data_IF_091738024471
#
_entry.id   IF_091738024471
#
_cell.length_a   1.000
_cell.length_b   1.000
_cell.length_c   1.000
_cell.angle_alpha   90.00
_cell.angle_beta   90.00
_cell.angle_gamma   90.00
#
_symmetry.space_group_name_H-M   'P 1'
#
loop_
_entity.id
_entity.type
_entity.pdbx_description
1 polymer ?
#
# COMPACT_ATOMS: atom_id res chain seq x y z
N UNK A 1 64.46 59.76 -0.19
CA UNK A 1 63.11 60.52 -0.34
C UNK A 1 62.24 59.91 -1.45
N UNK A 2 61.52 59.10 -1.44
CA UNK A 2 60.52 58.68 -1.94
C UNK A 2 59.30 58.33 -1.29
N UNK A 3 58.14 58.93 -0.47
CA UNK A 3 57.07 58.42 -0.20
C UNK A 3 56.27 57.10 -0.58
N UNK A 4 55.18 56.08 -0.22
CA UNK A 4 54.74 55.15 -0.74
C UNK A 4 53.81 55.61 -0.23
N UNK A 5 52.68 55.74 -1.38
CA UNK A 5 51.01 56.34 -0.96
C UNK A 5 50.34 54.36 -1.06
N UNK A 6 49.69 55.02 0.28
CA UNK A 6 48.41 53.58 0.09
C UNK A 6 47.86 53.96 0.16
N UNK A 7 46.76 53.71 -1.20
CA UNK A 7 45.12 53.61 -1.74
C UNK A 7 44.55 52.51 -0.69
N UNK A 8 43.35 53.12 0.05
CA UNK A 8 42.26 52.50 0.75
C UNK A 8 40.86 52.00 -0.21
N UNK A 9 41.29 51.08 -1.13
CA UNK A 9 39.52 50.31 -1.29
C UNK A 9 38.64 49.95 -0.52
N UNK A 10 37.65 50.72 -0.19
CA UNK A 10 36.27 50.10 0.60
C UNK A 10 35.79 49.34 -0.16
N UNK A 11 35.68 47.92 -0.20
CA UNK A 11 34.44 47.46 -1.12
C UNK A 11 33.10 47.11 -0.72
N UNK A 12 32.27 47.99 -1.57
CA UNK A 12 30.57 48.00 -1.09
C UNK A 12 30.44 46.19 -1.19
N UNK A 13 30.18 45.58 -0.34
CA UNK A 13 29.48 44.11 -1.06
C UNK A 13 27.80 44.36 -0.92
N UNK A 14 27.68 44.32 -2.02
CA UNK A 14 25.96 44.42 -2.46
C UNK A 14 25.50 43.10 -1.91
N UNK A 15 24.12 43.23 -0.61
CA UNK A 15 23.48 42.21 -0.34
C UNK A 15 22.58 41.47 -1.55
N UNK A 16 22.61 40.61 -2.02
CA UNK A 16 21.39 40.13 -3.42
C UNK A 16 20.06 39.73 -1.97
N UNK A 17 18.77 40.24 -2.45
CA UNK A 17 17.99 39.85 -1.45
C UNK A 17 18.06 38.09 -1.81
N UNK A 18 17.47 38.08 -0.67
CA UNK A 18 17.02 36.64 0.06
C UNK A 18 15.42 36.15 -1.16
N UNK A 19 16.24 35.09 -2.10
CA UNK A 19 14.40 35.30 -2.64
C UNK A 19 13.73 34.20 -1.67
N UNK A 20 12.32 34.71 -1.51
CA UNK A 20 11.39 34.48 -0.42
C UNK A 20 11.03 33.02 -1.36
N UNK A 21 10.84 32.07 -0.09
CA UNK A 21 10.72 30.82 -0.39
C UNK A 21 9.01 30.86 -0.45
N UNK A 22 8.79 29.76 -1.93
CA UNK A 22 7.46 29.61 -2.37
C UNK A 22 6.52 29.42 -1.01
N UNK A 23 5.13 29.98 -0.99
CA UNK A 23 4.57 29.74 -0.02
C UNK A 23 4.20 28.22 0.28
N UNK A 24 3.86 27.66 1.66
CA UNK A 24 3.51 26.17 1.88
C UNK A 24 1.90 26.34 1.41
N UNK A 25 1.68 25.29 0.55
CA UNK A 25 0.65 24.52 0.35
C UNK A 25 -0.50 24.96 1.17
N UNK A 26 -1.69 25.57 1.01
CA UNK A 26 -3.04 25.44 2.10
C UNK A 26 -3.00 24.27 2.65
N UNK A 27 -3.62 23.89 4.17
CA UNK A 27 -4.04 22.82 4.50
C UNK A 27 -5.08 22.03 3.32
N UNK A 28 -5.47 20.94 2.66
CA UNK A 28 -6.97 20.07 2.66
C UNK A 28 -7.85 20.25 3.60
N UNK A 29 -9.29 20.96 3.02
CA UNK A 29 -10.57 20.78 4.07
C UNK A 29 -11.44 18.79 3.84
N UNK A 30 -10.65 18.67 5.27
CA UNK A 30 -11.54 17.28 4.93
C UNK A 30 -12.54 16.99 5.45
N UNK A 31 -13.22 18.28 6.00
CA UNK A 31 -14.89 18.21 6.50
C UNK A 31 -15.91 18.37 4.92
N UNK A 32 -15.11 18.50 4.12
CA UNK A 32 -15.44 18.58 2.33
C UNK A 32 -15.44 17.25 2.30
N UNK A 33 -16.76 16.50 1.92
CA UNK A 33 -16.94 15.48 0.98
C UNK A 33 -16.32 15.25 -0.49
N UNK A 34 -16.02 16.43 -1.08
CA UNK A 34 -15.15 15.94 -1.96
C UNK A 34 -13.38 15.43 -1.96
N UNK A 35 -13.12 15.98 -0.75
CA UNK A 35 -11.70 15.27 -0.62
C UNK A 35 -11.33 14.25 -0.64
N UNK A 36 -12.76 13.38 -0.55
CA UNK A 36 -12.66 11.64 -0.30
C UNK A 36 -12.94 11.13 -1.47
N UNK A 37 -12.33 9.84 -1.43
CA UNK A 37 -12.46 9.07 -3.01
C UNK A 37 -13.86 8.02 -2.30
N UNK A 38 -13.49 7.10 -0.91
CA UNK A 38 -14.73 6.85 -0.36
C UNK A 38 -15.17 7.54 1.00
N UNK A 39 -16.50 7.41 1.06
CA UNK A 39 -17.12 8.54 2.62
C UNK A 39 -18.09 7.53 2.54
N UNK A 40 -18.48 6.84 3.59
CA UNK A 40 -19.88 6.62 4.11
C UNK A 40 -21.42 7.20 4.05
N UNK A 41 -22.21 6.42 3.39
CA UNK A 41 -22.86 7.15 3.59
C UNK A 41 -23.77 7.77 2.08
N UNK A 42 -22.85 8.01 1.24
CA UNK A 42 -23.07 8.50 -0.02
C UNK A 42 -22.47 7.04 -1.30
N UNK A 43 -23.46 7.81 -2.30
CA UNK A 43 -22.52 6.81 -3.70
C UNK A 43 -21.54 7.63 -4.25
N UNK A 44 -20.82 6.14 -4.15
CA UNK A 44 -19.39 6.64 -4.70
C UNK A 44 -19.17 5.36 -5.17
N UNK A 45 -17.30 5.16 -5.57
CA UNK A 45 -16.59 4.08 -5.99
C UNK A 45 -16.91 2.98 -4.86
N UNK A 46 -16.65 3.16 -3.70
CA UNK A 46 -16.44 1.65 -2.66
C UNK A 46 -17.94 1.82 -2.09
N UNK A 47 -18.90 2.51 -2.59
CA UNK A 47 -20.71 1.72 -2.48
C UNK A 47 -20.81 0.96 -3.80
N UNK A 48 -19.99 0.68 -5.11
CA UNK A 48 -20.54 0.02 -6.11
C UNK A 48 -19.93 -1.15 -6.17
N UNK A 49 -21.01 -2.03 -6.23
CA UNK A 49 -20.52 -3.84 -6.36
C UNK A 49 -19.82 -3.71 -7.05
N UNK A 50 -18.98 -4.74 -7.07
CA UNK A 50 -17.62 -5.44 -8.16
C UNK A 50 -17.89 -6.68 -8.83
N UNK A 51 -18.32 -6.62 -10.34
CA UNK A 51 -19.13 -8.34 -11.01
C UNK A 51 -17.25 -9.14 -10.74
N UNK A 52 -17.37 -9.64 -9.81
CA UNK A 52 -16.71 -10.88 -9.83
C UNK A 52 -17.00 -12.69 -10.65
N UNK A 53 -15.84 -13.11 -11.32
CA UNK A 53 -15.79 -14.42 -11.67
C UNK A 53 -15.26 -15.63 -10.72
N UNK A 54 -15.66 -16.74 -10.29
CA UNK A 54 -14.38 -17.35 -9.53
C UNK A 54 -14.00 -18.53 -10.30
N UNK A 55 -12.44 -18.65 -10.52
CA UNK A 55 -12.21 -19.25 -11.38
C UNK A 55 -11.38 -20.28 -10.63
N UNK A 56 -11.90 -21.54 -10.83
CA UNK A 56 -11.54 -22.76 -10.32
C UNK A 56 -10.59 -23.69 -11.26
N UNK A 57 -9.65 -24.66 -10.93
CA UNK A 57 -9.01 -25.87 -11.68
C UNK A 57 -9.86 -26.27 -12.80
N UNK A 58 -11.38 -26.59 -12.71
CA UNK A 58 -12.67 -26.46 -13.90
C UNK A 58 -12.78 -25.48 -14.86
N UNK A 59 -12.03 -24.24 -14.60
CA UNK A 59 -12.58 -23.05 -15.42
C UNK A 59 -13.41 -21.60 -14.88
N UNK A 60 -14.16 -20.94 -15.45
CA UNK A 60 -15.37 -20.13 -15.16
C UNK A 60 -15.89 -20.84 -14.31
N UNK A 61 -16.32 -20.36 -13.27
CA UNK A 61 -17.70 -20.41 -11.93
C UNK A 61 -18.65 -19.90 -11.57
N UNK A 62 -18.92 -19.58 -10.86
CA UNK A 62 -19.76 -18.39 -10.29
C UNK A 62 -19.63 -17.06 -10.43
N UNK A 63 -20.34 -16.41 -11.24
CA UNK A 63 -20.13 -15.32 -11.03
C UNK A 63 -21.30 -14.37 -10.48
N UNK A 64 -20.59 -13.19 -9.53
CA UNK A 64 -21.75 -12.78 -8.36
C UNK A 64 -20.89 -11.41 -8.60
N UNK A 65 -21.21 -10.08 -7.32
CA UNK A 65 -21.38 -9.01 -7.23
C UNK A 65 -20.43 -8.81 -5.74
N UNK A 66 -19.11 -8.33 -5.70
CA UNK A 66 -18.55 -7.95 -4.22
C UNK A 66 -20.00 -7.36 -3.44
N UNK A 67 -20.28 -7.79 -1.69
CA UNK A 67 -20.93 -7.16 -1.01
C UNK A 67 -20.83 -5.75 -0.46
N UNK A 68 -21.54 -5.10 -0.13
CA UNK A 68 -21.88 -3.46 0.32
C UNK A 68 -22.39 -3.77 1.71
N UNK A 69 -21.80 -3.68 3.16
CA UNK A 69 -22.50 -3.66 4.45
C UNK A 69 -23.12 -2.76 4.56
N UNK A 70 -24.54 -3.20 4.27
CA UNK A 70 -25.73 -1.90 4.99
C UNK A 70 -25.00 -1.57 6.72
N UNK A 71 -24.37 -2.27 7.40
CA UNK A 71 -23.94 -1.70 9.06
C UNK A 71 -22.74 -2.60 8.96
N UNK A 72 -21.74 -2.04 9.22
CA UNK A 72 -20.60 -2.48 9.15
C UNK A 72 -20.09 -2.15 10.55
N UNK A 73 -19.63 -3.07 11.64
CA UNK A 73 -19.15 -2.52 13.03
C UNK A 73 -18.13 -2.05 13.11
N UNK A 74 -17.06 -1.87 12.44
CA UNK A 74 -15.76 -1.44 11.92
C UNK A 74 -15.38 -0.31 11.26
N UNK A 75 -14.26 0.28 11.24
CA UNK A 75 -14.31 0.98 9.98
C UNK A 75 -12.62 0.89 9.37
N UNK A 76 -12.56 0.69 8.11
CA UNK A 76 -11.38 0.87 7.13
C UNK A 76 -11.22 2.50 6.74
N UNK A 77 -9.72 2.57 7.50
CA UNK A 77 -8.87 3.80 6.75
C UNK A 77 -8.20 3.63 5.79
N UNK A 78 -8.11 3.64 4.54
CA UNK A 78 -7.21 3.55 3.39
C UNK A 78 -6.22 4.58 3.03
N UNK A 79 -4.80 4.13 2.70
CA UNK A 79 -4.73 5.22 2.00
C UNK A 79 -3.89 4.76 0.62
N UNK A 80 -4.42 5.31 -0.50
CA UNK A 80 -3.79 4.45 -1.77
C UNK A 80 -2.22 4.88 -1.79
N UNK A 81 -1.82 3.50 -2.96
CA UNK A 81 0.11 4.16 -3.37
C UNK A 81 0.15 5.34 -4.50
N UNK A 82 1.29 5.26 -4.69
CA UNK A 82 1.68 6.41 -5.75
C UNK A 82 0.98 5.57 -6.76
N UNK A 83 0.08 6.47 -7.81
CA UNK A 83 -0.60 6.40 -8.78
C UNK A 83 -0.57 7.33 -9.79
N UNK A 84 -0.37 8.90 -9.24
CA UNK A 84 -0.22 9.94 -9.95
C UNK A 84 0.70 10.06 -11.04
N UNK A 85 0.18 10.63 -12.24
CA UNK A 85 1.11 10.65 -13.92
C UNK A 85 1.31 12.34 -13.56
N UNK A 86 0.88 12.82 -13.01
CA UNK A 86 0.94 14.50 -12.63
C UNK A 86 2.19 15.06 -12.92
N UNK A 87 2.29 16.22 -13.54
CA UNK A 87 3.60 16.88 -13.69
C UNK A 87 4.72 16.65 -12.74
N UNK A 88 3.79 16.98 -11.53
CA UNK A 88 4.62 17.92 -10.71
C UNK A 88 4.81 16.62 -9.58
N UNK A 89 5.71 16.80 -8.28
CA UNK A 89 6.71 16.15 -7.28
C UNK A 89 5.33 15.34 -6.64
N UNK A 90 4.29 16.76 -6.52
CA UNK A 90 3.08 15.68 -5.47
C UNK A 90 1.62 16.11 -6.55
N UNK A 91 0.51 15.01 -6.60
CA UNK A 91 -0.61 15.42 -7.08
C UNK A 91 -1.29 16.25 -6.98
N UNK A 92 -2.43 16.52 -7.44
CA UNK A 92 -3.17 17.56 -7.25
C UNK A 92 -4.20 16.94 -6.15
N UNK A 93 -5.27 17.57 -6.04
CA UNK A 93 -6.62 17.12 -5.16
C UNK A 93 -7.97 16.75 -5.97
N UNK A 94 -7.71 16.56 -7.23
CA UNK A 94 -8.32 16.01 -8.06
C UNK A 94 -8.48 14.52 -8.52
N UNK A 95 -8.95 13.93 -8.09
CA UNK A 95 -8.56 12.20 -8.35
C UNK A 95 -9.61 11.57 -9.66
N UNK A 96 -8.18 11.76 -10.48
CA UNK A 96 -8.79 11.09 -11.78
C UNK A 96 -8.59 9.24 -11.95
N UNK A 97 -8.45 8.95 -13.46
CA UNK A 97 -9.03 7.36 -13.26
C UNK A 97 -7.98 6.49 -12.28
N UNK A 98 -6.69 6.90 -12.72
CA UNK A 98 -5.46 6.41 -11.47
C UNK A 98 -5.83 6.28 -9.88
N UNK A 99 -5.89 6.96 -8.95
CA UNK A 99 -6.90 6.71 -7.86
C UNK A 99 -7.64 6.17 -7.74
N UNK A 100 -8.84 6.24 -8.66
CA UNK A 100 -10.06 5.87 -8.72
C UNK A 100 -9.86 4.12 -8.96
N UNK A 101 -8.68 3.61 -9.70
CA UNK A 101 -8.55 2.14 -10.34
C UNK A 101 -8.04 1.73 -9.26
N UNK A 102 -7.29 2.57 -8.38
CA UNK A 102 -6.23 2.30 -7.10
C UNK A 102 -7.28 1.96 -6.23
N UNK A 103 -8.54 2.33 -5.77
CA UNK A 103 -9.67 1.93 -4.56
C UNK A 103 -10.10 0.74 -5.24
N UNK A 104 -10.74 0.89 -6.48
CA UNK A 104 -11.31 -0.50 -7.04
C UNK A 104 -10.39 -1.49 -6.67
N UNK A 105 -9.35 -1.90 -7.42
CA UNK A 105 -8.54 -2.95 -7.09
C UNK A 105 -7.94 -3.16 -5.69
N UNK A 106 -7.77 -2.34 -5.11
CA UNK A 106 -7.28 -2.64 -3.52
C UNK A 106 -8.26 -2.10 -2.39
N UNK A 107 -9.35 -1.64 -2.22
CA UNK A 107 -9.68 -1.25 -1.33
C UNK A 107 -11.40 -1.43 -1.16
N UNK A 108 -12.16 -1.10 -2.55
CA UNK A 108 -13.24 -1.49 -2.74
C UNK A 108 -14.50 -2.53 -2.57
N UNK A 109 -13.47 -3.19 -2.26
CA UNK A 109 -14.19 -4.62 -1.54
C UNK A 109 -14.43 -5.06 -0.27
N UNK A 110 -13.35 -4.05 0.40
CA UNK A 110 -13.67 -3.78 1.92
C UNK A 110 -14.93 -3.47 2.45
N UNK A 111 -15.80 -2.37 1.41
CA UNK A 111 -17.32 -2.25 1.64
C UNK A 111 -18.06 -3.31 2.25
N UNK A 112 -17.50 -4.69 2.02
CA UNK A 112 -18.59 -5.52 2.38
C UNK A 112 -18.36 -5.94 4.29
N UNK A 113 -17.52 -5.62 4.78
CA UNK A 113 -16.74 -5.83 5.91
C UNK A 113 -16.48 -4.42 7.16
N UNK A 114 -16.01 -3.28 6.59
CA UNK A 114 -16.21 -2.53 7.31
C UNK A 114 -16.76 -1.02 6.47
N UNK A 115 -16.94 0.31 6.86
CA UNK A 115 -17.16 1.44 6.80
C UNK A 115 -15.61 1.79 5.76
N UNK A 116 -15.77 2.29 4.81
CA UNK A 116 -14.73 2.54 4.05
C UNK A 116 -14.64 4.46 3.85
N UNK A 117 -13.25 4.68 4.22
CA UNK A 117 -12.99 5.88 4.45
C UNK A 117 -11.43 6.26 3.51
N UNK A 118 -11.21 6.80 2.45
CA UNK A 118 -10.62 7.23 1.61
C UNK A 118 -10.47 8.72 1.07
N UNK A 119 -9.24 9.36 1.69
CA UNK A 119 -9.09 10.83 1.54
C UNK A 119 -8.43 10.73 0.25
N UNK A 120 -8.40 11.81 -0.73
CA UNK A 120 -7.63 12.57 -1.67
C UNK A 120 -6.64 13.26 -1.05
N UNK A 121 -5.50 12.63 -1.53
CA UNK A 121 -4.54 13.45 -0.43
C UNK A 121 -3.45 13.45 -1.76
N UNK A 122 -2.52 14.62 -1.37
CA UNK A 122 -1.49 15.03 -2.94
C UNK A 122 -0.17 14.11 -2.43
N UNK A 123 -0.61 12.81 -3.68
CA UNK A 123 0.38 11.86 -3.19
C UNK A 123 2.31 12.39 -3.91
N UNK A 124 2.79 11.54 -4.09
CA UNK A 124 4.12 11.81 -4.25
C UNK A 124 3.53 11.34 -5.71
N UNK A 125 4.05 11.58 -6.41
CA UNK A 125 3.62 11.13 -8.24
C UNK A 125 4.64 10.14 -8.88
N UNK A 126 4.50 9.18 -9.55
CA UNK A 126 5.50 8.52 -10.57
C UNK A 126 6.82 9.53 -10.77
N UNK A 127 6.31 10.58 -11.29
CA UNK A 127 7.70 11.38 -11.17
C UNK A 127 9.04 11.61 -10.29
N UNK A 128 8.35 11.91 -9.08
CA UNK A 128 8.69 11.86 -7.57
C UNK A 128 9.09 10.33 -7.16
N UNK A 129 8.82 9.24 -7.51
CA UNK A 129 9.30 7.85 -7.42
C UNK A 129 10.54 7.63 -8.19
N UNK A 130 10.50 8.56 -9.48
CA UNK A 130 11.51 7.91 -10.38
C UNK A 130 12.41 8.72 -10.02
N UNK A 131 12.31 10.12 -9.23
CA UNK A 131 13.66 11.13 -9.24
C UNK A 131 14.24 10.25 -8.08
N UNK A 132 13.05 9.60 -6.71
CA UNK A 132 13.75 9.03 -5.48
C UNK A 132 14.88 8.12 -6.29
N UNK A 133 14.47 6.73 -6.89
CA UNK A 133 15.31 6.13 -7.57
C UNK A 133 16.29 6.22 -8.24
N UNK A 134 16.51 7.32 -8.84
CA UNK A 134 18.01 8.30 -9.27
C UNK A 134 18.74 8.88 -8.06
N UNK A 135 17.95 9.06 -6.76
CA UNK A 135 19.07 9.27 -5.78
C UNK A 135 18.10 10.69 -5.32
N UNK A 136 17.81 11.50 -6.04
CA UNK A 136 17.00 12.67 -5.78
C UNK A 136 16.22 12.77 -4.17
N UNK A 137 16.74 14.04 -3.41
CA UNK A 137 15.73 14.06 -1.95
C UNK A 137 14.50 14.59 -2.63
N UNK A 138 13.61 13.51 -2.14
CA UNK A 138 11.96 13.65 -2.03
C UNK A 138 11.34 13.90 -0.97
N UNK A 139 12.22 14.09 0.24
CA UNK A 139 11.35 14.67 1.34
C UNK A 139 10.41 15.74 1.62
N UNK A 140 10.70 16.56 0.88
CA UNK A 140 9.36 18.11 0.30
C UNK A 140 8.18 17.17 0.39
N UNK A 141 8.22 16.39 -0.41
CA UNK A 141 6.92 16.01 -1.01
C UNK A 141 6.01 14.88 -0.44
N UNK A 142 7.27 13.86 0.48
CA UNK A 142 6.80 13.01 1.14
C UNK A 142 6.21 14.00 2.58
N UNK A 143 6.52 14.69 2.97
CA UNK A 143 6.04 15.68 4.08
C UNK A 143 5.13 16.11 3.82
N UNK A 144 4.52 16.39 2.09
CA UNK A 144 3.08 17.14 2.29
C UNK A 144 2.28 16.55 1.89
N UNK A 145 2.84 15.13 1.17
CA UNK A 145 1.81 13.92 1.24
C UNK A 145 1.41 13.59 2.67
N UNK A 146 1.74 13.22 3.77
CA UNK A 146 2.07 13.02 5.30
C UNK A 146 1.23 14.07 5.58
N UNK A 147 1.38 15.49 6.06
CA UNK A 147 0.46 16.30 6.02
C UNK A 147 -0.98 16.16 6.08
N UNK A 148 -1.08 15.93 4.67
CA UNK A 148 -2.59 15.57 3.79
C UNK A 148 -3.03 14.22 4.52
N UNK A 149 -2.70 13.00 4.61
CA UNK A 149 -2.72 12.29 5.61
C UNK A 149 -3.03 12.15 6.71
N UNK A 150 -2.50 12.86 7.66
CA UNK A 150 -2.56 13.17 8.74
C UNK A 150 -3.73 13.89 9.25
N UNK A 151 -3.81 15.03 8.32
CA UNK A 151 -5.38 15.76 8.62
C UNK A 151 -6.15 15.51 8.33
N UNK A 152 -6.24 14.40 6.81
CA UNK A 152 -7.44 13.82 6.79
C UNK A 152 -7.66 12.68 7.94
N UNK A 153 -6.90 11.57 8.72
CA UNK A 153 -7.45 11.16 9.98
C UNK A 153 -7.74 11.95 11.34
N UNK A 154 -7.30 12.84 11.49
CA UNK A 154 -7.35 13.60 12.58
C UNK A 154 -9.30 14.16 12.29
N UNK A 155 -9.56 14.42 10.97
CA UNK A 155 -11.03 14.69 10.63
C UNK A 155 -11.66 13.80 10.54
N UNK A 156 -11.08 12.34 10.31
CA UNK A 156 -11.79 11.31 10.18
C UNK A 156 -12.30 10.76 12.00
N UNK A 157 -11.43 11.17 12.87
CA UNK A 157 -11.97 10.35 14.48
C UNK A 157 -12.42 11.64 14.77
N UNK A 158 -12.46 12.79 14.56
CA UNK A 158 -13.23 14.03 14.84
C UNK A 158 -14.58 14.39 14.40
N UNK A 159 -15.14 13.56 13.30
CA UNK A 159 -16.32 13.63 12.66
C UNK A 159 -17.31 12.37 12.54
N UNK A 160 -16.08 11.53 12.07
CA UNK A 160 -17.00 9.80 11.72
C UNK A 160 -16.56 9.06 12.36
N UNK A 161 -15.35 8.89 13.51
CA UNK A 161 -15.12 7.35 13.82
C UNK A 161 -15.93 7.68 15.24
N UNK A 162 -16.50 8.37 15.64
CA UNK A 162 -17.54 7.55 17.19
C UNK A 162 -17.09 7.05 17.83
N UNK A 163 -15.72 6.71 18.49
CA UNK A 163 -15.00 5.94 18.99
C UNK A 163 -14.97 4.34 18.88
N UNK A 164 -15.41 4.24 17.12
CA UNK A 164 -15.13 3.12 16.57
C UNK A 164 -13.95 2.61 16.76
N UNK A 165 -14.05 0.72 16.21
CA UNK A 165 -12.74 0.35 16.13
C UNK A 165 -12.61 0.68 14.80
N UNK A 166 -11.03 0.36 14.52
CA UNK A 166 -10.57 0.69 13.08
C UNK A 166 -9.74 -0.34 12.62
N UNK A 167 -9.12 -0.42 10.85
CA UNK A 167 -8.54 -1.18 10.41
C UNK A 167 -7.87 0.07 9.48
N UNK A 168 -6.37 -0.41 9.23
CA UNK A 168 -5.88 0.56 8.35
C UNK A 168 -5.04 -0.12 7.16
N UNK A 169 -5.40 0.67 6.09
CA UNK A 169 -5.17 -0.34 4.64
C UNK A 169 -4.28 0.57 4.11
N UNK A 170 -2.90 0.63 4.10
CA UNK A 170 -1.93 1.11 2.85
C UNK A 170 -1.63 0.11 1.90
N UNK A 171 -1.01 0.52 1.07
CA UNK A 171 -0.31 0.06 -0.27
C UNK A 171 0.88 0.44 -0.77
N UNK A 172 1.71 0.44 -0.95
CA UNK A 172 3.39 1.25 -1.29
C UNK A 172 3.34 2.23 -0.32
N UNK A 173 3.27 3.58 -1.14
CA UNK A 173 3.04 4.87 -0.24
C UNK A 173 2.19 4.86 0.70
N UNK A 174 1.12 4.81 0.80
CA UNK A 174 0.12 4.79 1.66
C UNK A 174 0.72 3.78 2.81
N UNK A 175 1.02 2.87 3.03
CA UNK A 175 1.52 2.18 3.52
C UNK A 175 2.95 2.88 4.44
N UNK A 176 3.62 3.35 3.88
CA UNK A 176 4.97 4.84 4.22
C UNK A 176 3.96 5.62 5.12
N UNK A 177 2.82 6.07 4.88
CA UNK A 177 1.78 7.42 5.33
C UNK A 177 1.55 6.78 6.42
N UNK A 178 0.97 5.61 6.48
CA UNK A 178 0.34 4.81 7.74
C UNK A 178 1.02 4.57 8.65
N UNK A 179 2.34 3.91 8.69
CA UNK A 179 3.60 3.96 9.37
C UNK A 179 3.79 4.86 9.93
N UNK A 180 4.00 6.03 9.14
CA UNK A 180 4.41 7.59 9.87
C UNK A 180 3.28 8.10 11.17
N UNK A 181 1.75 8.25 10.47
CA UNK A 181 0.54 7.76 10.97
C UNK A 181 0.62 7.26 12.54
N UNK A 182 0.51 5.81 12.07
CA UNK A 182 0.96 5.08 13.33
C UNK A 182 1.90 5.40 14.93
N UNK A 183 3.02 6.09 14.15
CA UNK A 183 4.02 6.37 15.34
C UNK A 183 4.03 7.38 16.05
N UNK A 184 3.19 8.76 14.91
CA UNK A 184 2.73 9.87 15.67
C UNK A 184 2.01 10.34 16.20
N UNK A 185 0.71 9.60 15.27
CA UNK A 185 -0.90 9.55 15.99
C UNK A 185 -1.44 8.92 16.62
N UNK A 186 -0.69 7.58 17.05
CA UNK A 186 -1.36 6.45 17.52
C UNK A 186 -0.64 5.85 18.48
N UNK A 187 0.61 5.62 18.48
CA UNK A 187 2.00 5.13 19.57
C UNK A 187 1.63 5.62 20.55
N UNK A 188 1.27 5.28 22.02
CA UNK A 188 1.56 5.46 23.08
C UNK A 188 0.00 6.78 23.23
N UNK A 189 -0.78 6.76 22.36
CA UNK A 189 -2.08 7.73 23.09
C UNK A 189 -3.46 6.96 22.60
N UNK A 190 -4.22 7.05 23.43
CA UNK A 190 -5.31 6.13 23.87
C UNK A 190 -6.22 5.73 22.32
N UNK A 191 -6.34 6.32 21.54
CA UNK A 191 -6.84 5.77 19.92
C UNK A 191 -5.89 4.50 19.81
N UNK A 192 -4.55 3.87 20.34
CA UNK A 192 -4.33 2.74 20.17
C UNK A 192 -5.10 1.69 20.51
N UNK A 193 -6.27 1.88 21.31
CA UNK A 193 -7.02 0.68 21.95
C UNK A 193 -7.66 0.20 21.21
N UNK A 194 -8.10 1.29 19.80
CA UNK A 194 -9.13 1.41 18.75
C UNK A 194 -8.72 0.55 17.47
N UNK A 195 -7.14 0.74 17.10
CA UNK A 195 -6.81 -0.29 16.32
C UNK A 195 -7.19 -1.61 15.92
N UNK A 196 -7.44 -2.23 15.52
CA UNK A 196 -7.54 -3.56 15.37
C UNK A 196 -6.54 -4.14 14.61
N UNK A 197 -6.21 -3.63 13.26
CA UNK A 197 -5.36 -3.92 12.63
C UNK A 197 -4.92 -2.96 11.88
N UNK A 198 -3.29 -3.20 11.37
CA UNK A 198 -2.88 -2.35 10.01
C UNK A 198 -2.17 -3.23 8.95
N UNK A 199 -2.87 -3.30 7.84
CA UNK A 199 -2.31 -3.58 6.51
C UNK A 199 -1.55 -3.26 5.92
N UNK A 200 -0.33 -2.94 5.65
CA UNK A 200 0.39 -2.40 4.99
C UNK A 200 1.69 -3.08 4.56
N UNK A 201 0.75 -3.85 3.56
CA UNK A 201 1.66 -4.41 1.88
C UNK A 201 2.44 -3.16 1.03
N UNK A 202 3.53 -4.03 0.58
CA UNK A 202 4.43 -2.83 -0.78
C UNK A 202 5.41 -1.64 0.29
N UNK A 203 5.94 -1.71 1.15
CA UNK A 203 6.96 -0.89 2.12
C UNK A 203 7.07 -1.72 3.14
N UNK A 204 8.86 -1.57 3.37
CA UNK A 204 9.18 -1.93 4.27
C UNK A 204 8.91 -1.78 5.21
N UNK A 205 8.65 -2.65 6.45
CA UNK A 205 8.73 -2.51 7.83
C UNK A 205 9.56 -3.38 8.58
N UNK A 206 10.80 -2.49 8.94
CA UNK A 206 12.02 -3.07 9.68
C UNK A 206 11.37 -3.42 11.17
N UNK A 207 11.67 -4.71 11.74
CA UNK A 207 12.17 -4.74 12.90
C UNK A 207 13.12 -5.73 13.32
N UNK A 208 14.01 -5.08 14.88
CA UNK A 208 14.99 -6.39 15.37
C UNK A 208 14.63 -7.61 14.43
N UNK A 209 16.03 -8.60 14.44
CA UNK A 209 15.81 -10.26 14.02
C UNK A 209 15.29 -10.76 15.06
N UNK A 210 14.05 -11.46 14.85
CA UNK A 210 13.24 -12.34 16.01
C UNK A 210 12.38 -11.29 17.27
N UNK A 211 12.37 -10.15 16.13
CA UNK A 211 11.40 -9.42 17.07
C UNK A 211 10.17 -8.91 16.22
N UNK A 212 9.53 -8.42 16.99
CA UNK A 212 8.06 -8.19 16.58
C UNK A 212 7.65 -6.28 16.94
N UNK A 213 8.88 -5.92 17.29
CA UNK A 213 8.65 -4.29 17.96
C UNK A 213 10.18 -3.81 18.28
N UNK A 214 10.08 -2.43 17.69
CA UNK A 214 11.47 -2.38 18.37
C UNK A 214 12.12 -1.47 16.69
N UNK A 215 11.64 -1.16 15.94
CA UNK A 215 11.91 -0.91 14.42
C UNK A 215 11.20 0.39 14.04
N UNK A 216 10.22 0.11 12.82
CA UNK A 216 9.31 0.72 12.36
C UNK A 216 8.49 1.40 13.53
N UNK A 217 7.82 0.45 14.16
CA UNK A 217 7.20 0.72 15.09
C UNK A 217 7.66 0.44 17.05
N UNK A 218 7.42 1.36 17.84
CA UNK A 218 8.43 1.03 19.01
C UNK A 218 7.27 -0.24 19.70
N UNK A 219 5.94 -0.15 19.71
CA UNK A 219 4.69 -0.70 20.45
C UNK A 219 3.96 -1.44 20.16
N UNK A 220 3.69 -1.03 18.77
CA UNK A 220 2.57 -2.05 17.52
C UNK A 220 3.77 -3.14 16.96
N UNK A 221 2.81 -4.02 17.43
CA UNK A 221 3.65 -5.54 16.84
C UNK A 221 3.51 -6.21 15.60
N UNK A 222 4.34 -6.40 14.45
CA UNK A 222 3.84 -7.35 14.01
C UNK A 222 2.99 -8.54 13.78
N UNK A 223 1.90 -8.72 13.54
CA UNK A 223 1.21 -9.87 13.41
C UNK A 223 1.37 -11.04 13.64
N UNK A 224 1.43 -12.28 14.72
CA UNK A 224 1.76 -13.58 15.19
C UNK A 224 0.85 -14.69 15.07
N UNK A 225 -0.57 -14.27 14.76
CA UNK A 225 -1.91 -15.35 14.55
C UNK A 225 -2.87 -14.30 13.79
N UNK A 226 -3.76 -15.76 13.54
CA UNK A 226 -5.46 -15.24 12.66
C UNK A 226 -5.80 -14.46 13.90
N UNK A 227 -5.73 -14.82 15.45
CA UNK A 227 -6.68 -13.86 16.25
C UNK A 227 -6.03 -12.95 16.80
N UNK A 228 -4.66 -12.47 16.60
CA UNK A 228 -4.35 -11.07 17.13
C UNK A 228 -5.01 -10.04 16.52
N UNK A 229 -4.90 -8.63 17.35
CA UNK A 229 -5.24 -7.59 17.15
C UNK A 229 -4.10 -6.52 18.01
N UNK A 230 -4.76 -5.22 17.00
CA UNK A 230 -3.48 -4.18 17.87
C UNK A 230 -2.19 -4.33 17.29
N UNK A 231 -1.93 -4.94 15.96
CA UNK A 231 -0.84 -5.11 15.38
C UNK A 231 -1.11 -4.81 13.96
N UNK A 232 0.77 -5.11 13.34
CA UNK A 232 0.48 -4.59 11.70
C UNK A 232 1.12 -6.40 10.85
N UNK A 233 0.43 -6.13 9.92
CA UNK A 233 0.49 -7.09 8.65
C UNK A 233 1.57 -6.41 7.95
N UNK A 234 2.32 -6.94 7.83
CA UNK A 234 3.06 -6.21 6.54
C UNK A 234 4.17 -7.19 5.80
N UNK A 235 4.56 -6.75 4.41
CA UNK A 235 5.03 -7.51 3.43
C UNK A 235 5.65 -6.88 2.21
N UNK A 236 6.20 -7.54 1.82
CA UNK A 236 6.43 -6.72 0.31
C UNK A 236 6.93 -8.38 -0.22
N UNK A 237 6.35 -8.92 -1.76
CA UNK A 237 6.05 -9.82 -2.26
C UNK A 237 7.09 -9.83 -3.50
N UNK A 238 7.77 -11.22 -3.37
CA UNK A 238 8.47 -11.94 -4.76
C UNK A 238 8.37 -12.85 -5.16
N UNK A 239 8.59 -13.35 -6.02
CA UNK A 239 8.34 -14.54 -6.94
C UNK A 239 9.09 -15.72 -6.39
N UNK A 240 8.42 -16.70 -6.30
CA UNK A 240 9.49 -18.14 -5.88
C UNK A 240 10.61 -18.06 -6.38
N UNK A 241 11.60 -17.83 -6.09
CA UNK A 241 13.09 -18.02 -6.16
C UNK A 241 13.39 -17.12 -7.14
N UNK A 242 12.70 -16.22 -7.10
CA UNK A 242 12.88 -14.11 -7.20
C UNK A 242 13.87 -13.82 -5.93
N UNK A 243 14.76 -13.66 -5.31
CA UNK A 243 15.00 -12.95 -4.34
C UNK A 243 15.31 -11.99 -4.49
N UNK A 244 15.31 -10.83 -3.43
CA UNK A 244 15.75 -9.75 -3.12
C UNK A 244 16.79 -9.74 -3.67
N UNK A 245 17.36 -8.78 -4.78
CA UNK A 245 19.01 -9.10 -5.11
C UNK A 245 19.73 -7.93 -3.86
N UNK A 246 21.38 -8.12 -4.02
CA UNK A 246 21.20 -7.15 -2.55
C UNK A 246 21.36 -5.80 -3.32
N UNK A 247 21.17 -4.74 -2.51
CA UNK A 247 20.76 -3.63 -2.88
C UNK A 247 19.43 -3.54 -2.98
N UNK A 248 18.60 -4.40 -2.99
CA UNK A 248 17.51 -4.04 -3.43
C UNK A 248 16.84 -3.21 -2.82
N UNK A 249 15.57 -1.94 -2.95
CA UNK A 249 14.94 -1.71 -2.23
C UNK A 249 13.84 -1.88 -1.47
N UNK A 250 13.71 -2.93 -1.66
CA UNK A 250 12.61 -3.70 -0.78
C UNK A 250 13.19 -4.97 -0.63
N UNK A 251 12.61 -5.65 0.31
CA UNK A 251 12.89 -7.00 0.91
C UNK A 251 14.31 -6.81 1.89
N UNK A 252 14.90 -6.05 1.75
CA UNK A 252 16.58 -5.82 3.03
C UNK A 252 16.57 -4.60 3.92
N UNK A 253 16.61 -5.01 4.81
CA UNK A 253 17.20 -3.93 6.12
C UNK A 253 17.86 -3.25 5.97
N UNK A 254 18.51 -2.17 6.67
CA UNK A 254 19.38 -1.25 5.86
C UNK A 254 20.36 -1.62 7.03
N UNK A 255 19.97 -1.62 7.94
CA UNK A 255 20.90 -1.94 9.54
C UNK A 255 21.46 -3.20 9.84
N UNK A 256 22.88 -3.34 10.09
CA UNK A 256 23.05 -4.96 10.79
C UNK A 256 22.01 -5.43 12.15
N UNK A 257 21.49 -6.76 12.14
CA UNK A 257 20.57 -7.13 13.15
C UNK A 257 19.10 -6.71 12.98
N UNK A 258 18.85 -5.76 12.21
CA UNK A 258 17.46 -6.00 11.45
C UNK A 258 17.51 -6.80 10.70
N UNK A 259 15.81 -6.90 10.44
CA UNK A 259 15.04 -7.58 9.21
C UNK A 259 14.06 -6.43 8.66
N UNK A 260 13.57 -6.90 7.20
CA UNK A 260 11.63 -6.35 6.85
C UNK A 260 10.75 -7.30 7.64
N UNK A 261 9.99 -6.78 8.29
CA UNK A 261 9.36 -7.91 8.63
C UNK A 261 7.95 -8.62 7.67
N UNK A 262 7.90 -9.48 7.76
CA UNK A 262 6.99 -10.76 6.78
C UNK A 262 5.76 -11.01 7.44
N UNK A 263 4.54 -10.86 6.75
CA UNK A 263 3.35 -11.53 7.51
C UNK A 263 2.91 -12.24 6.45
N UNK A 264 2.81 -13.25 7.06
CA UNK A 264 1.82 -14.67 5.20
C UNK A 264 0.46 -13.93 5.89
N UNK A 265 -0.32 -13.42 4.52
CA UNK A 265 -1.63 -12.66 4.65
C UNK A 265 -2.87 -13.59 5.03
N UNK A 266 -2.76 -14.85 4.57
CA UNK A 266 -3.65 -15.89 4.79
C UNK A 266 -3.84 -16.54 6.24
N UNK A 267 -2.33 -16.73 6.89
CA UNK A 267 -1.93 -16.92 8.10
C UNK A 267 -1.21 -16.42 8.60
N UNK A 268 -1.41 -15.46 9.68
CA UNK A 268 -0.18 -14.31 10.51
C UNK A 268 0.46 -15.32 11.58
N UNK A 269 2.07 -15.50 11.55
CA UNK A 269 2.82 -16.22 11.76
C UNK A 269 3.13 -16.97 11.70
N UNK A 270 2.53 -17.70 10.38
CA UNK A 270 3.25 -18.67 9.39
C UNK A 270 4.33 -18.53 8.72
N UNK A 271 4.98 -19.77 8.83
CA UNK A 271 6.41 -19.71 7.76
C UNK A 271 6.38 -20.98 6.52
N UNK A 272 5.03 -21.81 6.88
CA UNK A 272 4.50 -22.47 5.70
C UNK A 272 4.15 -21.80 4.53
N UNK A 273 3.90 -23.06 3.28
CA UNK A 273 3.03 -22.68 1.93
C UNK A 273 1.69 -22.52 2.40
N UNK A 274 0.94 -20.71 2.31
CA UNK A 274 -0.44 -21.51 2.46
C UNK A 274 -0.83 -20.97 1.08
N UNK A 275 -2.18 -21.69 0.82
CA UNK A 275 -2.68 -21.34 0.00
C UNK A 275 -3.40 -19.68 -0.06
N UNK A 276 -2.97 -19.08 -0.81
CA UNK A 276 -4.14 -17.34 -0.51
C UNK A 276 -5.25 -17.28 -1.67
N UNK A 277 -6.52 -16.58 -0.91
CA UNK A 277 -7.59 -16.75 -1.90
C UNK A 277 -7.09 -14.89 -2.30
N UNK A 278 -7.16 -14.53 -3.84
CA UNK A 278 -7.12 -13.83 -4.33
C UNK A 278 -8.18 -12.95 -5.25
N UNK A 279 -7.83 -11.77 -5.07
CA UNK A 279 -8.46 -11.04 -6.36
C UNK A 279 -7.74 -10.54 -7.27
N UNK A 280 -8.23 -10.92 -8.75
CA UNK A 280 -6.98 -10.44 -9.89
C UNK A 280 -7.76 -9.47 -10.28
N UNK A 281 -7.18 -7.92 -10.97
CA UNK A 281 -8.33 -7.10 -12.24
C UNK A 281 -7.67 -8.70 -13.34
N UNK A 282 -8.85 -8.67 -14.18
CA UNK A 282 -9.06 -9.34 -15.46
C UNK A 282 -8.70 -8.62 -16.56
N UNK A 283 -8.48 -7.93 -16.22
CA UNK A 283 -8.07 -6.55 -17.75
C UNK A 283 -6.34 -6.07 -17.38
N UNK A 284 -5.77 -6.66 -16.78
CA UNK A 284 -4.65 -5.92 -16.50
C UNK A 284 -3.65 -5.77 -17.47
N UNK A 285 -3.35 -4.19 -17.72
CA UNK A 285 -2.77 -3.75 -18.74
C UNK A 285 -1.17 -3.49 -18.98
N UNK A 286 -0.55 -3.87 -17.46
CA UNK A 286 0.91 -3.27 -17.61
C UNK A 286 1.40 -4.73 -18.20
N UNK A 287 2.73 -4.30 -18.29
CA UNK A 287 3.56 -5.24 -18.47
C UNK A 287 3.66 -6.91 -17.88
N UNK A 288 3.44 -8.25 -18.37
CA UNK A 288 3.07 -9.21 -17.49
C UNK A 288 4.55 -9.85 -17.92
N UNK A 289 5.23 -10.55 -17.08
CA UNK A 289 6.24 -11.89 -17.47
C UNK A 289 5.82 -12.73 -18.48
N UNK A 290 6.35 -12.78 -19.48
CA UNK A 290 5.65 -13.66 -20.64
C UNK A 290 4.70 -13.43 -21.33
N UNK A 291 4.14 -12.02 -21.40
CA UNK A 291 3.07 -11.76 -22.48
C UNK A 291 1.64 -11.81 -21.55
N UNK A 292 0.71 -10.90 -22.07
CA UNK A 292 -0.71 -10.56 -21.81
C UNK A 292 -1.15 -12.26 -21.25
N UNK A 293 -1.95 -11.82 -19.70
CA UNK A 293 -2.37 -13.54 -19.36
C UNK A 293 -3.73 -14.06 -19.91
N UNK A 294 -3.93 -14.80 -20.45
CA UNK A 294 -4.92 -15.72 -20.95
C UNK A 294 -5.42 -16.43 -19.10
N UNK A 295 -6.52 -15.71 -18.66
CA UNK A 295 -6.69 -16.63 -17.14
C UNK A 295 -7.36 -17.83 -17.15
N UNK A 296 -7.84 -18.23 -18.42
CA UNK A 296 -8.36 -19.61 -18.83
C UNK A 296 -8.34 -20.19 -20.07
N UNK A 297 -8.26 -21.17 -19.79
CA UNK A 297 -8.66 -21.52 -21.32
C UNK A 297 -10.12 -22.11 -21.93
N UNK A 298 -10.86 -21.39 -21.40
CA UNK A 298 -12.15 -21.01 -22.00
C UNK A 298 -12.26 -19.84 -22.52
N UNK A 299 -11.32 -18.97 -22.39
CA UNK A 299 -11.15 -17.53 -23.32
C UNK A 299 -10.88 -16.47 -22.20
N UNK A 300 -11.82 -15.60 -22.94
CA UNK A 300 -11.64 -14.23 -21.89
C UNK A 300 -12.81 -14.45 -20.54
N UNK A 301 -12.32 -13.41 -19.28
CA UNK A 301 -13.14 -13.83 -18.13
C UNK A 301 -14.72 -12.76 -18.19
N UNK A 302 -15.71 -13.29 -17.66
CA UNK A 302 -17.14 -12.85 -18.04
C UNK A 302 -17.03 -11.22 -17.21
N UNK A 303 -16.30 -11.32 -16.37
CA UNK A 303 -16.41 -10.04 -15.20
C UNK A 303 -14.91 -9.38 -15.44
N UNK A 304 -15.09 -8.02 -15.11
CA UNK A 304 -13.60 -7.39 -14.68
C UNK A 304 -12.99 -7.96 -13.72
N UNK A 305 -13.53 -8.79 -12.78
CA UNK A 305 -12.44 -9.08 -11.80
C UNK A 305 -12.22 -10.96 -11.77
N UNK A 306 -11.31 -11.37 -10.89
CA UNK A 306 -11.89 -12.81 -10.99
C UNK A 306 -11.01 -13.30 -9.20
N UNK A 307 -11.72 -14.22 -8.64
CA UNK A 307 -11.00 -14.59 -7.46
C UNK A 307 -10.58 -16.04 -8.00
N UNK A 308 -9.54 -16.30 -7.17
CA UNK A 308 -8.90 -17.81 -7.20
C UNK A 308 -8.93 -18.19 -6.09
N UNK A 309 -9.31 -19.23 -5.76
CA UNK A 309 -8.57 -19.87 -4.09
C UNK A 309 -7.52 -21.13 -4.74
N UNK A 310 -6.54 -20.91 -4.01
CA UNK A 310 -4.87 -21.09 -4.32
C UNK A 310 -4.24 -21.48 -5.76
N UNK A 311 -4.67 -20.54 -6.02
CA UNK A 311 -3.84 -20.29 -7.26
C UNK A 311 -2.62 -19.86 -7.59
N UNK A 312 -2.44 -19.02 -6.29
CA UNK A 312 -1.24 -18.71 -5.43
C UNK A 312 -0.77 -19.34 -4.35
N UNK A 313 0.22 -19.64 -3.88
CA UNK A 313 0.52 -19.97 -2.86
C UNK A 313 1.52 -18.90 -1.73
N UNK A 314 1.81 -18.40 -0.76
CA UNK A 314 2.71 -17.85 -0.34
C UNK A 314 3.44 -18.62 1.34
N UNK A 315 4.50 -17.97 1.41
CA UNK A 315 5.29 -18.14 2.64
C UNK A 315 6.44 -16.73 2.97
N UNK A 316 6.02 -16.32 3.88
CA UNK A 316 7.26 -15.55 4.75
C UNK A 316 8.95 -16.39 5.04
N UNK A 317 9.62 -15.33 3.93
CA UNK A 317 11.24 -15.69 3.79
C UNK A 317 11.91 -14.89 4.88
N UNK A 318 12.71 -15.20 5.96
CA UNK A 318 13.18 -14.64 6.58
C UNK A 318 14.67 -14.83 6.87
N UNK A 319 16.17 -13.88 6.02
CA UNK A 319 17.39 -14.44 6.17
C UNK A 319 18.27 -13.46 6.91
N UNK A 320 18.56 -12.98 8.09
CA UNK A 320 19.35 -12.19 8.39
C UNK A 320 18.75 -10.59 8.14
N UNK A 321 19.25 -9.91 7.39
CA UNK A 321 18.39 -8.53 6.86
C UNK A 321 17.40 -8.41 5.95
N UNK A 322 17.43 -9.66 5.06
CA UNK A 322 16.07 -10.07 3.98
C UNK A 322 15.07 -10.49 4.71
N UNK A 323 13.57 -10.17 4.34
CA UNK A 323 12.31 -10.44 4.99
C UNK A 323 11.42 -9.88 3.51
N UNK A 324 10.47 -11.12 3.35
CA UNK A 324 10.03 -10.96 1.98
C UNK A 324 8.66 -11.77 2.06
N UNK A 325 7.67 -11.64 1.08
CA UNK A 325 6.58 -12.65 0.92
C UNK A 325 6.48 -13.27 -0.45
N UNK A 326 7.52 -14.81 -0.39
CA UNK A 326 7.94 -15.41 -1.52
C UNK A 326 6.35 -16.25 -2.07
N UNK A 327 6.30 -15.43 -3.04
CA UNK A 327 5.02 -16.17 -3.77
C UNK A 327 5.12 -16.82 -4.96
N UNK A 328 4.42 -17.65 -5.39
CA UNK A 328 4.44 -19.45 -6.08
C UNK A 328 3.30 -19.26 -6.90
N UNK A 329 3.32 -19.49 -7.92
CA UNK A 329 1.81 -19.86 -8.75
C UNK A 329 1.51 -21.44 -8.36
N UNK A 330 0.73 -22.13 -8.54
CA UNK A 330 0.20 -23.79 -7.98
C UNK A 330 -0.06 -23.86 -9.18
N UNK A 331 0.54 -23.62 -10.06
CA UNK A 331 0.72 -24.36 -12.00
C UNK A 331 0.21 -25.79 -11.96
N UNK A 332 -0.39 -25.78 -12.92
CA UNK A 332 -0.90 -27.56 -12.50
C UNK A 332 -1.68 -27.85 -14.54
N UNK A 333 -1.01 -28.33 -15.69
CA UNK A 333 -1.00 -28.24 -17.18
C UNK A 333 -2.65 -28.99 -17.11
N UNK A 334 -2.81 -29.62 -16.12
CA UNK A 334 -4.29 -30.33 -16.31
C UNK A 334 -5.60 -29.40 -15.67
N UNK A 335 -5.09 -28.07 -14.97
CA UNK A 335 -6.33 -27.59 -14.94
C UNK A 335 -6.60 -26.38 -15.71
N UNK A 336 -8.24 -25.93 -15.86
CA UNK A 336 -7.79 -24.71 -16.94
C UNK A 336 -7.91 -23.65 -16.79
N UNK A 337 -6.95 -22.93 -15.14
CA UNK A 337 -6.57 -22.10 -15.11
C UNK A 337 -5.56 -21.45 -15.57
N UNK A 338 -4.69 -20.25 -16.00
CA UNK A 338 -3.29 -19.80 -15.94
C UNK A 338 -2.63 -20.63 -14.96
N UNK A 339 -1.00 -20.72 -15.40
CA UNK A 339 -0.40 -20.77 -14.36
C UNK A 339 1.02 -20.01 -14.34
N UNK A 340 0.38 -18.35 -14.97
CA UNK A 340 0.55 -16.98 -14.79
C UNK A 340 0.08 -15.96 -14.22
N UNK A 341 0.74 -15.46 -13.40
CA UNK A 341 -0.11 -13.94 -12.51
C UNK A 341 0.84 -12.73 -12.90
N UNK A 342 0.29 -11.87 -12.85
CA UNK A 342 0.86 -10.12 -12.59
C UNK A 342 1.72 -10.38 -11.10
N UNK A 343 2.59 -8.92 -11.10
CA UNK A 343 2.56 -8.42 -9.82
C UNK A 343 4.19 -7.32 -10.57
N UNK A 344 4.65 -7.95 -11.07
CA UNK A 344 6.03 -7.16 -11.35
C UNK A 344 6.45 -5.73 -11.71
N UNK A 345 6.76 -4.56 -11.19
CA UNK A 345 6.90 -3.41 -11.60
C UNK A 345 7.82 -3.34 -12.84
N UNK A 346 7.36 -3.20 -14.33
CA UNK A 346 8.09 -3.15 -15.66
C UNK A 346 7.99 -1.73 -16.14
N UNK A 347 9.39 -1.60 -16.67
CA UNK A 347 9.45 -0.12 -17.43
C UNK A 347 10.22 -0.42 -18.65
N UNK A 348 9.62 0.12 -20.00
CA UNK A 348 10.15 0.11 -21.20
C UNK A 348 10.14 -2.29 -21.54
N UNK A 349 9.29 -2.25 -21.15
CA UNK A 349 9.65 -4.24 -21.38
C UNK A 349 10.58 -4.56 -20.79
N UNK A 350 11.31 -4.12 -19.54
CA UNK A 350 12.07 -4.66 -18.79
C UNK A 350 11.50 -4.85 -17.22
N UNK A 351 11.75 -5.69 -16.29
CA UNK A 351 11.49 -5.70 -14.97
C UNK A 351 12.15 -5.30 -13.92
N UNK A 352 12.12 -3.99 -13.04
CA UNK A 352 13.01 -3.28 -12.27
C UNK A 352 13.48 -4.41 -11.09
N UNK A 353 14.55 -4.69 -11.21
CA UNK A 353 14.80 -5.34 -9.97
C UNK A 353 15.08 -5.18 -8.57
N UNK A 354 14.46 -5.62 -7.65
CA UNK A 354 14.37 -5.30 -6.20
C UNK A 354 13.16 -4.71 -5.97
N UNK A 355 11.57 -4.62 -7.01
CA UNK A 355 10.68 -4.27 -7.00
C UNK A 355 9.56 -5.31 -6.41
N UNK A 356 10.05 -6.93 -7.21
CA UNK A 356 9.26 -7.80 -6.29
C UNK A 356 7.80 -7.78 -7.20
N UNK A 357 7.04 -8.41 -6.85
CA UNK A 357 5.09 -8.42 -6.98
C UNK A 357 4.86 -7.24 -6.51
N UNK A 358 5.31 -6.25 -6.53
CA UNK A 358 4.73 -5.26 -5.90
C UNK A 358 3.46 -4.72 -6.33
N UNK A 359 3.27 -5.05 -8.20
CA UNK A 359 1.31 -4.68 -8.13
C UNK A 359 0.65 -5.44 -7.65
N UNK A 360 0.88 -7.07 -7.23
CA UNK A 360 0.22 -7.76 -6.73
C UNK A 360 0.00 -7.70 -5.61
N UNK A 361 0.80 -7.49 -4.33
CA UNK A 361 0.67 -7.26 -3.06
C UNK A 361 -0.37 -7.58 -2.19
N UNK A 362 -1.40 -6.85 -2.80
CA UNK A 362 -2.77 -6.80 -2.10
C UNK A 362 -3.37 -8.02 -2.94
N UNK A 363 -3.76 -7.73 -4.46
CA UNK A 363 -4.61 -8.42 -5.50
C UNK A 363 -4.10 -10.10 -5.35
N UNK A 364 -3.04 -10.63 -4.44
CA UNK A 364 -2.69 -11.99 -4.23
C UNK A 364 -3.29 -12.47 -3.22
N UNK A 365 -3.85 -11.62 -2.33
CA UNK A 365 -4.58 -12.35 -1.00
C UNK A 365 -5.57 -11.18 -0.30
N UNK A 366 -6.19 -10.93 -1.03
CA UNK A 366 -7.42 -9.78 -1.30
C UNK A 366 -8.60 -10.35 -0.07
N UNK A 367 -8.83 -11.44 -1.13
CA UNK A 367 -9.57 -12.13 -0.12
C UNK A 367 -9.74 -12.29 1.26
N UNK A 368 -8.71 -13.03 1.49
CA UNK A 368 -7.67 -13.85 3.08
C UNK A 368 -7.92 -11.93 4.05
N UNK A 369 -7.39 -10.76 3.10
CA UNK A 369 -7.45 -9.56 4.07
C UNK A 369 -9.04 -9.16 4.24
N UNK A 370 -9.75 -9.31 3.47
CA UNK A 370 -11.42 -9.47 3.12
C UNK A 370 -12.08 -9.87 4.80
N UNK A 371 -11.41 -11.05 4.63
CA UNK A 371 -12.15 -12.45 5.67
C UNK A 371 -11.81 -11.83 6.76
N UNK A 372 -10.55 -11.68 6.91
CA UNK A 372 -9.56 -11.14 8.12
C UNK A 372 -10.83 -10.07 8.89
N UNK A 373 -10.51 -9.16 7.79
CA UNK A 373 -11.47 -7.91 8.95
C UNK A 373 -12.95 -8.07 8.84
N UNK A 374 -13.45 -9.22 8.27
CA UNK A 374 -14.97 -9.49 8.59
C UNK A 374 -15.04 -10.23 9.62
N UNK A 375 -13.52 -11.38 9.88
CA UNK A 375 -13.62 -11.38 11.44
C UNK A 375 -13.56 -10.92 12.57
N UNK A 376 -12.56 -9.54 12.21
CA UNK A 376 -12.68 -8.55 13.56
C UNK A 376 -13.70 -7.71 13.64
N UNK A 377 -14.42 -7.59 12.33
CA UNK A 377 -15.91 -7.18 12.57
C UNK A 377 -16.60 -7.65 13.84
N UNK A 378 -16.65 -8.80 13.94
CA UNK A 378 -17.14 -10.10 14.21
C UNK A 378 -17.11 -9.93 15.98
N UNK A 379 -16.02 -9.93 16.35
CA UNK A 379 -15.76 -10.02 17.50
C UNK A 379 -16.03 -8.87 18.65
N UNK A 380 -16.75 -9.05 19.54
CA UNK A 380 -17.46 -8.03 20.47
C UNK A 380 -16.05 -7.73 21.86
#
# INVERSE_FOLDING_TARGET
MIRKVLLSLAAIAAVAPASAQPAAPAPVDYSKASNWLCLPGRADICSTPLGTTALNPNGYGSVGQSPVAKYAPIDCFYVYPTVSNDRGMNSDLTADNSERNAVLAQFARFAGVCRTFAPVYRQMTLGAVAAAAAGADVSRPARLAYADVANAWRTYLALYNQGRTFVMVGHSQGSLMLQELIKHEIEGKPVAKQMRLAILPGYNLYVPQGRRVGGTFKSTPVCASPAETGCAMSWVSFRENNVPPVGALFGIAPAPGMTVACTNPARPGSTAWERLDSYWSSRFALPVPGGPITWSTEGSPPTPYLRTEGLVSARCMTNGQRGYLSVRTNADPRDKRTDRVYGEVGFLGMFIPGWGMHLADIAEAQGDLIRRVGELSRAK
#
